data_IF_310120718363
#
_entry.id   IF_310120718363
#
_cell.length_a   1.000
_cell.length_b   1.000
_cell.length_c   1.000
_cell.angle_alpha   90.00
_cell.angle_beta   90.00
_cell.angle_gamma   90.00
#
_symmetry.space_group_name_H-M   'P 1'
#
loop_
_entity.id
_entity.type
_entity.pdbx_description
1 polymer ?
#
# COMPACT_ATOMS: atom_id res chain seq x y z
N UNK A 1 -2.09 -11.96 21.24
CA UNK A 1 -1.38 -11.95 19.56
C UNK A 1 0.13 -12.42 20.26
N UNK A 2 0.55 -13.24 20.98
CA UNK A 2 1.38 -13.44 22.20
C UNK A 2 2.84 -13.56 21.67
N UNK A 3 2.90 -13.43 20.25
CA UNK A 3 4.85 -13.83 19.71
C UNK A 3 4.72 -12.95 18.80
N UNK A 4 4.14 -11.66 18.37
CA UNK A 4 4.77 -10.99 17.37
C UNK A 4 5.76 -9.89 17.79
N UNK A 5 6.59 -9.78 16.84
CA UNK A 5 7.74 -9.11 17.15
C UNK A 5 7.83 -7.77 15.45
N UNK A 6 7.29 -8.43 14.78
CA UNK A 6 7.58 -7.61 13.25
C UNK A 6 6.46 -7.07 12.87
N UNK A 7 5.97 -6.29 12.67
CA UNK A 7 5.15 -5.50 11.70
C UNK A 7 4.93 -4.96 10.39
N UNK A 8 4.73 -5.49 9.65
CA UNK A 8 4.58 -5.52 8.01
C UNK A 8 3.23 -4.43 7.63
N UNK A 9 3.19 -3.28 7.50
CA UNK A 9 2.58 -2.11 7.13
C UNK A 9 2.57 -1.56 5.39
N UNK A 10 1.21 -1.80 5.80
CA UNK A 10 0.75 -1.03 4.34
C UNK A 10 0.52 0.45 4.43
N UNK A 11 0.78 1.26 2.91
CA UNK A 11 1.12 2.39 2.97
C UNK A 11 -0.37 3.34 2.58
N UNK A 12 -0.41 3.12 1.27
CA UNK A 12 -1.81 3.72 0.87
C UNK A 12 -3.09 2.75 1.35
N UNK A 13 -4.35 4.05 1.64
CA UNK A 13 -5.33 3.40 2.14
C UNK A 13 -4.99 2.62 4.35
N UNK A 14 -3.69 3.12 3.99
CA UNK A 14 -3.42 1.72 5.36
C UNK A 14 -2.98 3.28 6.14
N UNK A 15 -1.56 3.71 6.02
CA UNK A 15 -1.11 4.84 6.57
C UNK A 15 -1.53 6.18 6.03
N UNK A 16 -1.97 6.12 4.95
CA UNK A 16 -2.01 7.75 4.41
C UNK A 16 -2.94 7.42 3.13
N UNK A 17 -4.04 8.45 3.13
CA UNK A 17 -4.96 8.91 1.78
C UNK A 17 -4.48 9.01 0.80
N UNK A 18 -4.18 8.99 -0.28
CA UNK A 18 -2.86 9.27 -1.61
C UNK A 18 -4.32 9.84 -2.55
N UNK A 19 -5.49 9.74 -2.14
CA UNK A 19 -6.75 9.63 -3.23
C UNK A 19 -6.86 10.54 -4.34
N UNK A 20 -6.35 12.08 -3.87
CA UNK A 20 -6.35 13.03 -4.47
C UNK A 20 -4.87 12.83 -5.82
N UNK A 21 -4.16 12.47 -5.20
CA UNK A 21 -2.42 12.26 -5.97
C UNK A 21 -2.53 11.45 -7.17
N UNK A 22 -3.41 10.36 -6.55
CA UNK A 22 -2.92 8.84 -7.61
C UNK A 22 -4.19 8.94 -8.66
N UNK A 23 -5.30 9.49 -7.79
CA UNK A 23 -6.48 9.65 -9.24
C UNK A 23 -6.10 10.44 -9.84
N UNK A 24 -6.11 11.80 -9.25
CA UNK A 24 -5.26 13.10 -10.64
C UNK A 24 -4.32 12.74 -11.72
N UNK A 25 -3.13 12.16 -11.22
CA UNK A 25 -2.04 11.45 -11.95
C UNK A 25 -2.58 10.41 -12.80
N UNK A 26 -3.35 9.49 -12.25
CA UNK A 26 -3.75 8.89 -13.43
C UNK A 26 -4.52 9.27 -14.73
N UNK A 27 -5.69 10.40 -14.37
CA UNK A 27 -6.34 10.88 -15.13
C UNK A 27 -5.26 11.88 -16.19
N UNK A 28 -4.14 12.46 -15.49
CA UNK A 28 -3.23 12.64 -16.22
C UNK A 28 -2.48 12.03 -17.14
N UNK A 29 -2.17 11.06 -16.83
CA UNK A 29 -1.77 9.75 -17.61
C UNK A 29 -2.45 9.59 -18.79
N UNK A 30 -3.88 9.14 -18.58
CA UNK A 30 -4.64 8.87 -19.64
C UNK A 30 -5.00 9.60 -20.77
N UNK A 31 -5.55 10.76 -20.04
CA UNK A 31 -5.21 12.51 -21.26
C UNK A 31 -3.76 12.31 -22.00
N UNK A 32 -2.88 12.11 -21.77
CA UNK A 32 -1.77 12.11 -22.44
C UNK A 32 -1.67 10.83 -23.94
N UNK A 33 -2.21 9.84 -23.26
CA UNK A 33 -2.57 8.78 -24.32
C UNK A 33 -3.93 8.82 -25.12
N UNK A 34 -4.24 10.08 -24.98
CA UNK A 34 -5.58 10.11 -25.59
C UNK A 34 -7.00 9.50 -25.26
N UNK A 35 -6.41 9.44 -24.26
CA UNK A 35 -7.58 8.34 -23.48
C UNK A 35 -8.61 8.79 -21.86
N UNK A 36 -8.77 10.42 -21.75
CA UNK A 36 -9.34 11.09 -20.96
C UNK A 36 -11.12 10.40 -20.64
N UNK A 37 -10.88 10.04 -19.30
CA UNK A 37 -11.74 9.47 -18.16
C UNK A 37 -12.55 10.92 -18.24
N UNK A 38 -14.12 11.26 -17.56
CA UNK A 38 -14.62 12.07 -17.07
C UNK A 38 -14.48 12.25 -15.31
N UNK A 39 -14.42 13.78 -14.90
CA UNK A 39 -13.95 13.96 -13.67
C UNK A 39 -14.78 13.46 -12.63
N UNK A 40 -16.01 12.97 -13.41
CA UNK A 40 -17.15 12.54 -11.75
C UNK A 40 -16.71 10.84 -11.72
N UNK A 41 -16.41 10.13 -13.10
CA UNK A 41 -15.55 8.55 -13.20
C UNK A 41 -14.95 8.14 -11.89
N UNK A 42 -15.69 7.13 -11.18
CA UNK A 42 -15.10 6.74 -9.80
C UNK A 42 -14.25 6.05 -10.27
N UNK A 43 -12.62 6.24 -9.98
CA UNK A 43 -11.35 5.27 -10.17
C UNK A 43 -10.98 5.05 -9.01
N UNK A 44 -11.68 5.42 -7.70
CA UNK A 44 -10.66 4.99 -6.50
C UNK A 44 -10.51 3.43 -6.30
N UNK A 45 -11.00 2.33 -6.95
CA UNK A 45 -10.53 1.19 -7.05
C UNK A 45 -9.09 0.84 -7.79
N UNK A 46 -8.60 1.77 -8.41
CA UNK A 46 -7.63 1.84 -8.54
C UNK A 46 -5.95 2.00 -7.72
N UNK A 47 -6.57 2.24 -6.37
CA UNK A 47 -5.74 2.70 -5.31
C UNK A 47 -5.75 1.04 -4.39
N UNK A 48 -4.35 0.71 -3.93
CA UNK A 48 -3.51 -0.42 -3.82
C UNK A 48 -3.37 -1.70 -5.25
N UNK A 49 -4.03 -1.45 -5.80
CA UNK A 49 -3.02 -2.76 -6.93
C UNK A 49 -2.39 -1.90 -7.68
N UNK A 50 -1.79 -3.09 -8.91
CA UNK A 50 -0.40 -2.11 -9.44
C UNK A 50 -1.11 -1.60 -10.64
N UNK A 51 -0.41 -0.20 -10.45
CA UNK A 51 -1.17 1.08 -11.47
C UNK A 51 -1.18 0.79 -12.88
N UNK A 52 -0.12 -0.02 -13.52
CA UNK A 52 -0.13 -0.40 -14.59
C UNK A 52 -1.11 -1.39 -15.13
N UNK A 53 -1.61 -2.29 -14.45
CA UNK A 53 -2.57 -3.28 -14.68
C UNK A 53 -4.04 -2.31 -14.40
N UNK A 54 -4.04 -1.37 -13.47
CA UNK A 54 -5.36 -0.59 -13.84
C UNK A 54 -6.00 0.25 -14.64
N UNK A 55 -4.45 1.33 -15.21
CA UNK A 55 -4.62 2.05 -16.60
C UNK A 55 -5.09 1.18 -17.59
N UNK A 56 -4.04 -0.48 -17.65
CA UNK A 56 -4.83 -1.14 -18.93
C UNK A 56 -6.14 -1.52 -18.95
N UNK A 57 -6.68 -1.83 -17.69
CA UNK A 57 -7.58 -1.86 -17.24
C UNK A 57 -8.71 -0.81 -17.76
N UNK A 58 -8.57 0.32 -17.31
CA UNK A 58 -9.42 1.68 -17.56
C UNK A 58 -9.45 1.50 -19.52
N UNK A 59 -8.25 1.60 -19.96
CA UNK A 59 -8.38 1.60 -21.77
C UNK A 59 -8.86 0.71 -22.27
N UNK A 60 -8.97 -0.68 -21.53
CA UNK A 60 -9.47 -2.29 -21.89
C UNK A 60 -8.62 -2.64 -23.39
N UNK A 61 -7.23 -2.37 -22.64
CA UNK A 61 -6.64 -3.35 -23.23
C UNK A 61 -5.18 -4.04 -22.58
N UNK A 62 -4.64 -4.87 -23.32
CA UNK A 62 -3.65 -5.75 -21.99
C UNK A 62 -2.47 -4.93 -21.23
N UNK A 63 -2.01 -5.75 -20.02
CA UNK A 63 -1.09 -5.27 -19.23
C UNK A 63 0.37 -4.54 -20.43
N UNK A 64 0.87 -5.58 -21.51
CA UNK A 64 1.95 -5.52 -22.07
C UNK A 64 1.49 -4.43 -23.14
N UNK A 65 0.28 -3.76 -23.50
CA UNK A 65 0.40 -3.06 -24.24
C UNK A 65 1.06 -1.84 -24.33
N UNK A 66 1.94 -0.83 -25.34
CA UNK A 66 2.46 -0.04 -25.25
C UNK A 66 1.44 1.38 -24.66
N UNK A 67 0.22 1.49 -25.04
CA UNK A 67 -0.13 2.50 -24.19
C UNK A 67 -0.19 2.24 -22.69
N UNK A 68 -0.37 1.29 -22.57
CA UNK A 68 -0.49 0.97 -20.61
C UNK A 68 1.13 1.49 -19.98
N UNK A 69 2.16 1.06 -20.88
CA UNK A 69 3.38 1.88 -20.21
C UNK A 69 3.09 3.43 -20.88
N UNK A 70 2.75 3.77 -21.73
CA UNK A 70 3.08 5.47 -21.82
C UNK A 70 2.20 6.38 -20.88
N UNK A 71 0.15 5.76 -20.54
CA UNK A 71 -0.45 6.12 -19.55
C UNK A 71 0.95 6.29 -18.27
N UNK A 72 1.36 4.75 -17.54
CA UNK A 72 2.40 4.78 -16.21
C UNK A 72 3.04 6.07 -16.51
N UNK A 73 3.83 5.86 -17.53
CA UNK A 73 5.02 7.13 -17.64
C UNK A 73 4.24 8.52 -17.30
N UNK A 74 3.39 9.09 -18.36
CA UNK A 74 2.94 10.24 -18.35
C UNK A 74 1.77 10.40 -16.43
N UNK A 75 1.45 9.19 -15.52
CA UNK A 75 1.31 9.08 -14.50
C UNK A 75 2.45 9.56 -13.47
N UNK A 76 3.61 8.99 -13.66
CA UNK A 76 4.79 9.03 -13.44
C UNK A 76 5.31 10.64 -13.16
N UNK A 77 5.28 11.08 -14.76
CA UNK A 77 5.95 12.46 -14.67
C UNK A 77 4.88 13.72 -13.38
N UNK A 78 3.66 13.44 -13.29
CA UNK A 78 2.75 14.00 -12.41
C UNK A 78 3.17 13.55 -11.21
N UNK A 79 3.04 12.24 -11.05
CA UNK A 79 2.59 11.86 -9.84
C UNK A 79 4.12 12.18 -8.70
N UNK A 80 4.95 12.17 -9.64
CA UNK A 80 6.46 12.41 -8.68
C UNK A 80 7.13 13.80 -8.44
N UNK A 81 6.25 15.04 -8.43
CA UNK A 81 6.40 15.54 -8.57
C UNK A 81 5.30 16.86 -7.73
N UNK A 82 4.34 16.14 -8.19
CA UNK A 82 2.76 17.34 -7.84
C UNK A 82 2.27 15.81 -6.70
N UNK A 83 1.74 14.62 -7.36
CA UNK A 83 0.85 13.57 -6.68
C UNK A 83 0.65 13.52 -5.62
N UNK A 84 2.53 12.80 -5.39
CA UNK A 84 3.35 12.38 -4.21
C UNK A 84 2.58 12.91 -2.84
N UNK A 85 2.71 14.36 -2.94
CA UNK A 85 2.25 15.04 -1.80
C UNK A 85 0.80 15.38 -1.70
N UNK A 86 0.22 15.31 -2.85
CA UNK A 86 -1.03 15.22 -2.37
C UNK A 86 -2.01 14.39 -1.63
N UNK A 87 -1.76 13.86 -0.77
CA UNK A 87 -1.77 13.10 0.32
C UNK A 87 -1.79 13.48 2.04
N UNK A 88 -2.89 12.49 2.54
CA UNK A 88 -2.85 13.15 4.21
C UNK A 88 -3.01 11.93 5.04
N UNK A 89 -2.12 12.06 6.07
CA UNK A 89 -1.96 11.01 7.20
C UNK A 89 -3.71 11.16 7.44
N UNK A 90 -4.13 9.14 7.92
CA UNK A 90 -4.91 9.21 8.59
C UNK A 90 -4.96 9.66 10.20
N UNK A 91 -6.57 9.49 11.13
CA UNK A 91 -5.96 9.69 12.55
C UNK A 91 -4.98 9.00 12.89
N UNK A 92 -4.60 9.27 13.97
CA UNK A 92 -3.95 8.50 14.85
C UNK A 92 -2.30 7.62 14.71
N UNK A 93 -2.26 7.59 13.61
CA UNK A 93 -0.90 7.29 12.69
C UNK A 93 0.41 7.27 13.24
N UNK A 94 0.86 8.53 13.52
CA UNK A 94 2.04 8.76 14.29
C UNK A 94 1.90 8.20 15.99
N UNK A 95 0.62 8.49 16.35
CA UNK A 95 1.16 7.90 18.19
C UNK A 95 1.01 6.44 18.32
N UNK A 96 0.14 5.90 17.48
CA UNK A 96 0.54 4.62 17.15
C UNK A 96 1.60 3.71 16.69
N UNK A 97 2.48 4.16 15.27
CA UNK A 97 3.70 3.78 15.57
C UNK A 97 4.59 4.19 16.24
N UNK A 98 4.63 5.20 16.77
CA UNK A 98 5.58 6.02 17.84
C UNK A 98 5.08 4.67 19.19
N UNK A 99 3.77 4.80 19.54
CA UNK A 99 3.86 4.19 20.73
C UNK A 99 4.50 2.28 20.48
N UNK A 100 4.44 1.81 19.29
CA UNK A 100 4.81 0.58 18.62
C UNK A 100 6.15 0.47 19.06
N UNK A 101 6.76 1.17 18.22
CA UNK A 101 8.27 1.26 17.89
C UNK A 101 8.65 1.48 19.76
N UNK A 102 8.00 2.54 20.34
CA UNK A 102 8.43 1.91 22.43
C UNK A 102 8.33 0.87 22.70
N UNK A 103 7.15 0.13 22.25
CA UNK A 103 6.75 -1.12 22.76
C UNK A 103 7.97 -2.14 22.48
N UNK A 104 8.87 -2.14 21.61
CA UNK A 104 10.02 -2.46 21.38
C UNK A 104 9.42 -3.28 19.30
N UNK A 105 8.27 -3.42 19.33
CA UNK A 105 7.95 -3.46 17.76
C UNK A 105 8.92 -3.39 16.30
N UNK A 106 8.93 -3.98 15.55
CA UNK A 106 9.90 -4.29 14.29
C UNK A 106 9.05 -3.56 13.32
N UNK A 107 9.36 -2.40 13.07
CA UNK A 107 8.19 -1.88 11.86
C UNK A 107 8.80 -1.82 10.83
N UNK A 108 7.74 -2.52 10.16
CA UNK A 108 8.58 -2.49 8.07
C UNK A 108 7.41 -1.77 7.16
N UNK A 109 7.57 -0.81 6.80
CA UNK A 109 6.71 -0.79 5.03
C UNK A 109 6.52 -1.67 4.63
N UNK A 110 5.72 -2.18 3.80
CA UNK A 110 5.48 -3.47 2.66
C UNK A 110 4.66 -2.78 1.68
N UNK A 111 4.69 -1.94 0.81
CA UNK A 111 3.79 -1.61 -0.29
C UNK A 111 3.99 -2.22 -1.88
N UNK A 112 2.71 -2.26 -2.51
CA UNK A 112 2.86 -2.40 -3.67
C UNK A 112 4.01 -1.09 -4.61
N UNK A 113 3.17 0.22 -4.28
CA UNK A 113 4.09 0.90 -4.61
C UNK A 113 5.44 1.20 -4.69
N UNK A 114 6.18 1.91 -5.66
CA UNK A 114 7.68 2.14 -5.89
C UNK A 114 7.93 2.58 -4.68
N UNK A 115 9.35 1.92 -4.35
CA UNK A 115 10.27 2.03 -3.09
C UNK A 115 10.43 4.13 -3.48
N UNK A 116 11.07 4.21 -4.11
CA UNK A 116 11.85 5.72 -4.29
C UNK A 116 10.38 6.87 -4.03
N UNK A 117 9.06 6.01 -4.05
CA UNK A 117 7.77 7.26 -4.24
C UNK A 117 7.86 6.88 -2.21
N UNK A 118 7.53 5.74 -1.82
CA UNK A 118 7.21 5.75 -1.11
C UNK A 118 8.13 5.98 0.31
N UNK A 119 9.60 6.24 0.31
CA UNK A 119 10.62 6.48 1.13
C UNK A 119 10.09 7.95 0.74
N UNK A 120 9.57 8.94 -0.01
CA UNK A 120 10.03 10.32 -0.30
C UNK A 120 8.83 10.66 0.72
N UNK A 121 7.39 9.95 0.65
CA UNK A 121 6.19 10.01 1.37
C UNK A 121 6.83 10.07 2.64
N UNK A 122 7.32 8.72 2.92
CA UNK A 122 7.54 8.59 4.52
C UNK A 122 8.60 9.61 5.29
N UNK A 123 9.31 10.35 4.35
CA UNK A 123 10.04 11.65 4.75
C UNK A 123 9.26 12.75 5.21
N UNK A 124 8.18 13.04 3.83
CA UNK A 124 7.10 14.52 3.89
C UNK A 124 6.52 14.52 5.06
N UNK A 125 5.82 12.83 5.59
CA UNK A 125 5.03 12.98 7.13
C UNK A 125 6.07 13.24 8.27
N UNK A 126 7.30 12.90 7.81
CA UNK A 126 8.44 12.19 9.05
C UNK A 126 8.45 10.97 9.87
N UNK A 127 7.46 10.02 8.68
CA UNK A 127 7.50 8.67 9.34
C UNK A 127 8.25 7.97 9.09
N UNK A 128 8.91 7.75 8.22
CA UNK A 128 10.68 7.11 8.00
C UNK A 128 11.29 6.62 9.60
N UNK A 129 11.48 7.40 9.85
CA UNK A 129 11.75 7.00 11.81
C UNK A 129 11.24 5.92 12.34
N UNK A 130 10.22 5.83 12.31
CA UNK A 130 9.54 4.58 12.98
C UNK A 130 9.44 3.78 12.59
N UNK A 131 10.24 3.39 10.98
CA UNK A 131 10.41 1.94 10.26
C UNK A 131 12.09 1.70 10.43
N UNK A 132 12.00 0.60 11.13
CA UNK A 132 13.36 -0.14 10.70
C UNK A 132 13.48 -0.13 8.98
N UNK A 133 13.08 -0.97 8.15
CA UNK A 133 13.00 -0.66 6.83
C UNK A 133 12.00 -0.38 6.54
N UNK A 134 12.01 0.74 5.07
CA UNK A 134 10.90 0.51 4.37
C UNK A 134 11.25 -0.03 2.96
N UNK A 135 10.02 -0.92 2.69
CA UNK A 135 10.22 -1.66 1.74
C UNK A 135 8.72 -1.51 0.42
N UNK A 136 9.19 -1.68 -0.71
CA UNK A 136 8.20 -1.21 -1.84
C UNK A 136 8.55 -1.93 -3.10
N UNK A 137 7.66 -1.86 -4.05
CA UNK A 137 8.28 -2.22 -5.78
C UNK A 137 9.36 -2.00 -6.16
N UNK A 138 9.38 -2.33 -7.38
CA UNK A 138 10.62 -1.21 -8.15
C UNK A 138 9.96 -0.98 -9.48
N UNK A 139 10.42 0.23 -9.44
CA UNK A 139 9.44 0.99 -11.08
C UNK A 139 9.77 -0.22 -11.99
N UNK A 140 10.81 -0.96 -12.38
CA UNK A 140 10.43 -1.46 -13.25
C UNK A 140 9.07 -2.93 -13.11
N UNK A 141 8.54 -2.68 -11.91
CA UNK A 141 7.32 -4.07 -11.90
C UNK A 141 7.73 -4.28 -11.01
N UNK A 142 9.16 -5.07 -10.20
CA UNK A 142 9.71 -6.16 -9.84
C UNK A 142 8.80 -5.53 -8.42
N UNK A 143 8.57 -6.87 -7.66
CA UNK A 143 7.59 -7.09 -6.16
C UNK A 143 6.69 -6.29 -6.00
N UNK A 144 5.48 -6.11 -7.31
CA UNK A 144 4.74 -5.45 -7.16
C UNK A 144 3.14 -6.23 -6.69
N UNK A 145 3.69 -7.61 -6.76
CA UNK A 145 2.55 -8.67 -5.82
C UNK A 145 3.14 -8.42 -4.89
N UNK A 146 2.15 -8.47 -3.58
CA UNK A 146 2.45 -8.01 -2.49
C UNK A 146 3.23 -9.47 -2.02
N UNK A 147 2.74 -10.85 -2.41
CA UNK A 147 3.44 -12.14 -1.80
C UNK A 147 5.01 -11.82 -2.07
N UNK A 148 4.93 -11.73 -3.14
CA UNK A 148 6.79 -11.36 -3.61
C UNK A 148 7.28 -10.49 -2.95
N UNK A 149 6.79 -9.40 -2.69
CA UNK A 149 7.15 -8.44 -1.80
C UNK A 149 7.43 -9.00 -0.35
N UNK A 150 6.49 -9.70 0.21
CA UNK A 150 6.44 -10.20 1.81
C UNK A 150 7.61 -11.00 1.57
N UNK A 151 7.53 -12.08 0.45
CA UNK A 151 8.62 -13.22 0.96
C UNK A 151 10.07 -12.46 0.33
N UNK A 152 10.71 -11.48 -0.50
CA UNK A 152 11.48 -10.76 -0.43
C UNK A 152 12.12 -10.11 1.18
N UNK A 153 10.88 -9.53 2.24
CA UNK A 153 10.60 -9.02 3.04
C UNK A 153 11.83 -9.40 4.12
N UNK A 154 10.64 -11.52 4.22
CA UNK A 154 11.33 -12.18 5.25
C UNK A 154 12.55 -12.55 4.92
N UNK A 155 13.54 -12.80 3.96
CA UNK A 155 14.25 -13.17 3.32
C UNK A 155 15.37 -12.06 4.01
N UNK A 156 15.36 -10.98 3.31
CA UNK A 156 16.53 -9.89 3.31
C UNK A 156 16.47 -10.15 5.18
N UNK A 157 15.24 -9.51 6.05
CA UNK A 157 15.20 -9.28 7.37
C UNK A 157 15.75 -10.77 8.26
N UNK A 158 15.93 -12.44 7.62
CA UNK A 158 15.56 -12.89 8.14
C UNK A 158 14.65 -13.30 9.14
N UNK A 159 13.23 -12.75 8.90
CA UNK A 159 12.23 -12.37 9.26
C UNK A 159 11.64 -14.24 9.54
N UNK A 160 11.18 -14.53 11.10
CA UNK A 160 10.24 -15.93 11.41
C UNK A 160 8.39 -15.47 10.95
N UNK A 161 8.27 -16.02 9.71
CA UNK A 161 6.85 -15.26 9.40
C UNK A 161 5.92 -15.54 10.76
N UNK A 162 5.97 -16.68 11.94
CA UNK A 162 5.32 -16.97 12.89
C UNK A 162 5.30 -15.35 14.18
N UNK A 163 6.58 -14.79 13.70
CA UNK A 163 6.24 -13.58 14.38
C UNK A 163 6.06 -12.21 13.70
N UNK A 164 5.17 -12.81 13.01
CA UNK A 164 5.04 -11.89 12.39
C UNK A 164 3.71 -11.33 11.82
N UNK A 165 3.32 -9.66 11.38
CA UNK A 165 1.86 -9.46 11.31
C UNK A 165 1.82 -8.55 10.30
N UNK A 166 0.80 -8.67 9.27
CA UNK A 166 0.28 -7.89 8.42
C UNK A 166 -0.55 -6.99 8.18
N UNK A 167 -0.37 -5.92 8.61
CA UNK A 167 -1.72 -4.57 8.10
C UNK A 167 -1.71 -3.79 6.92
N UNK A 168 -2.69 -3.85 6.50
CA UNK A 168 -3.22 -3.53 5.24
C UNK A 168 -4.85 -3.26 5.05
N UNK A 169 -5.16 -2.68 3.58
CA UNK A 169 -6.55 -2.18 3.54
C UNK A 169 -7.19 -2.89 2.23
N UNK A 170 -6.26 -4.09 2.04
CA UNK A 170 -6.97 -4.67 0.40
C UNK A 170 -6.31 -6.52 0.80
N UNK A 171 -7.28 -6.87 -0.46
CA UNK A 171 -7.27 -8.34 -0.27
C UNK A 171 -5.85 -9.11 -0.75
N UNK A 172 -5.27 -7.55 -1.11
CA UNK A 172 -3.42 -8.32 -1.73
C UNK A 172 -2.66 -8.42 -0.61
N UNK A 173 -2.97 -7.15 0.76
CA UNK A 173 -1.75 -7.57 2.06
C UNK A 173 -2.62 -8.63 2.55
N UNK A 174 -3.65 -8.92 2.61
CA UNK A 174 -4.08 -10.65 3.70
C UNK A 174 -4.39 -11.54 2.73
N UNK A 175 -3.93 -11.98 1.26
CA UNK A 175 -3.87 -13.20 0.95
C UNK A 175 -1.88 -13.27 0.06
N UNK A 176 -1.34 -12.13 0.32
CA UNK A 176 0.22 -11.98 0.11
C UNK A 176 0.61 -12.53 1.42
N UNK A 177 -0.28 -12.13 2.35
CA UNK A 177 0.43 -11.94 4.38
C UNK A 177 0.50 -13.93 4.34
N UNK A 178 -1.10 -14.35 3.87
CA UNK A 178 -1.64 -15.67 3.78
C UNK A 178 -0.61 -16.52 3.19
N UNK A 179 -0.05 -16.62 2.36
CA UNK A 179 1.07 -17.32 1.52
C UNK A 179 2.38 -17.55 1.81
N UNK A 180 2.26 -16.91 3.08
CA UNK A 180 3.67 -17.26 3.92
C UNK A 180 3.65 -17.22 5.65
N UNK A 181 2.10 -17.54 5.89
CA UNK A 181 1.49 -18.22 7.07
C UNK A 181 1.64 -17.19 7.77
N UNK A 182 1.59 -15.43 7.84
CA UNK A 182 1.46 -14.44 8.39
C UNK A 182 0.25 -14.13 8.87
N UNK A 183 0.09 -13.72 10.24
CA UNK A 183 -1.61 -13.11 10.58
C UNK A 183 -1.51 -11.51 9.82
N UNK A 184 -2.95 -11.40 9.70
CA UNK A 184 -3.40 -10.58 8.80
C UNK A 184 -4.29 -9.45 9.94
N UNK A 185 -3.73 -8.06 9.52
CA UNK A 185 -5.18 -7.27 10.04
C UNK A 185 -5.82 -6.58 8.95
N UNK A 186 -6.55 -6.29 9.26
CA UNK A 186 -7.55 -5.60 7.38
C UNK A 186 -8.00 -4.10 8.46
N UNK A 187 -7.26 -2.79 7.80
CA UNK A 187 -7.99 -1.72 8.03
C UNK A 187 -9.65 -1.43 7.33
N UNK A 188 -10.68 -1.44 8.03
CA UNK A 188 -11.99 -1.41 7.50
C UNK A 188 -12.00 0.38 6.84
N UNK A 189 -11.32 1.37 6.91
CA UNK A 189 -11.24 2.69 6.79
C UNK A 189 -10.62 3.48 5.09
N UNK A 190 -10.13 2.15 5.01
CA UNK A 190 -9.01 2.07 3.64
C UNK A 190 -10.19 2.17 2.27
N UNK A 191 -9.38 1.40 0.89
CA UNK A 191 -9.91 1.27 -0.25
C UNK A 191 -10.85 -0.22 -0.36
N UNK A 192 -10.48 -0.81 0.47
CA UNK A 192 -10.89 -2.50 0.82
C UNK A 192 -12.32 -2.54 0.58
N UNK A 193 -13.26 -2.68 -0.16
CA UNK A 193 -14.90 -3.16 0.24
C UNK A 193 -14.85 -3.75 1.47
N UNK A 194 -15.99 -4.08 2.25
CA UNK A 194 -16.47 -4.55 3.23
C UNK A 194 -16.39 -5.99 2.45
N UNK A 195 -16.68 -6.13 1.24
CA UNK A 195 -17.53 -7.58 0.64
C UNK A 195 -15.84 -8.28 0.03
N UNK A 196 -14.67 -7.35 -0.72
CA UNK A 196 -13.61 -7.94 -0.41
C UNK A 196 -13.01 -8.38 0.58
N UNK A 197 -12.70 -7.67 1.68
CA UNK A 197 -12.12 -7.63 3.25
C UNK A 197 -12.97 -9.31 3.51
N UNK A 198 -14.22 -9.01 3.47
CA UNK A 198 -14.78 -10.65 3.94
C UNK A 198 -14.76 -11.89 3.02
N UNK A 199 -14.08 -11.57 1.77
CA UNK A 199 -13.54 -12.69 1.15
C UNK A 199 -12.48 -13.20 1.62
N UNK A 200 -11.42 -12.13 1.35
CA UNK A 200 -10.00 -12.13 2.32
C UNK A 200 -10.01 -12.85 3.20
N UNK A 201 -11.04 -12.84 4.08
CA UNK A 201 -11.25 -13.98 5.55
C UNK A 201 -9.91 -13.13 6.28
N UNK A 202 -9.26 -11.88 6.99
CA UNK A 202 -8.03 -11.44 7.91
C UNK A 202 -8.47 -12.25 8.80
N UNK A 203 -7.35 -12.37 10.00
CA UNK A 203 -7.51 -12.99 11.27
C UNK A 203 -8.42 -11.57 11.53
N UNK A 204 -8.17 -10.56 11.65
CA UNK A 204 -8.52 -9.21 12.70
C UNK A 204 -9.07 -7.89 11.82
N UNK A 205 -9.79 -7.29 12.12
CA UNK A 205 -10.80 -6.07 11.32
C UNK A 205 -10.40 -4.83 12.63
N UNK A 206 -10.18 -4.25 11.76
CA UNK A 206 -9.86 -2.86 12.56
C UNK A 206 -10.60 -1.55 11.87
N UNK A 207 -11.53 -0.48 12.72
CA UNK A 207 -11.82 0.75 12.25
C UNK A 207 -11.22 2.02 12.24
N UNK A 208 -10.07 2.06 12.92
CA UNK A 208 -9.19 3.05 13.48
C UNK A 208 -7.68 2.00 13.40
N UNK A 209 -6.63 3.23 12.99
CA UNK A 209 -5.07 2.23 13.23
C UNK A 209 -4.68 2.39 14.91
N UNK A 210 -5.41 2.93 15.30
CA UNK A 210 -5.00 2.49 16.79
C UNK A 210 -5.69 1.88 17.47
N UNK A 211 -6.77 0.72 16.75
CA UNK A 211 -6.67 -0.08 18.00
C UNK A 211 -5.76 -1.42 17.26
N UNK A 212 -4.79 -1.33 16.71
CA UNK A 212 -3.98 -2.36 16.35
C UNK A 212 -2.83 -2.37 17.90
N UNK A 213 -3.21 -1.25 18.76
CA UNK A 213 -2.37 -1.55 19.63
C UNK A 213 -2.95 -2.19 20.67
N UNK A 214 -4.73 -2.30 21.09
CA UNK A 214 -5.31 -3.48 21.59
C UNK A 214 -5.61 -4.73 21.25
N UNK A 215 -4.89 -5.25 20.00
CA UNK A 215 -4.50 -6.54 19.37
C UNK A 215 -3.50 -6.85 20.02
N UNK A 216 -2.50 -5.91 20.06
CA UNK A 216 -1.09 -6.51 21.01
C UNK A 216 -0.87 -6.32 22.19
N UNK A 217 -1.94 -5.99 22.66
CA UNK A 217 -1.79 -5.99 23.94
C UNK A 217 -2.01 -7.60 24.67
#
# INVERSE_FOLDING_TARGET
VNEVKHILIDLDGTLTDPKVGITTSARYGLNKVGYPIADHENIDWIIGPPLKASLAKIMNVDVTHDLAEQALLGYRERFAVTGLFENELYPDVIETLKTLKNQGYQLYLATAKPHVYAVRILEHFELLQYFTHPYGSELTGERTNKGDLIAYILEKEQLNPAECLMVGDREHDILGARRHGIETVAVEYGYGSEQELNLAAPKYKIKSFKQLLDLLT
#
